data_IF_626279879315
#
_entry.id   IF_626279879315
#
_cell.length_a   1.000
_cell.length_b   1.000
_cell.length_c   1.000
_cell.angle_alpha   90.00
_cell.angle_beta   90.00
_cell.angle_gamma   90.00
#
_symmetry.space_group_name_H-M   'P 1'
#
loop_
_entity.id
_entity.type
_entity.pdbx_description
1 polymer ?
#
# COMPACT_ATOMS: atom_id res chain seq x y z
N UNK A 1 -5.53 5.63 1.81
CA UNK A 1 -4.43 6.01 1.36
C UNK A 1 -4.10 4.93 0.62
N UNK A 2 -3.79 3.91 1.44
CA UNK A 2 -2.89 2.51 0.98
C UNK A 2 -3.26 2.16 -0.74
N UNK A 3 -4.98 1.80 -0.18
CA UNK A 3 -5.34 1.25 -1.74
C UNK A 3 -4.93 1.97 -2.84
N UNK A 4 -5.82 3.47 -2.60
CA UNK A 4 -5.48 4.30 -4.11
C UNK A 4 -3.52 4.17 -4.48
N UNK A 5 -2.57 4.21 -3.65
CA UNK A 5 -1.51 4.53 -3.61
C UNK A 5 -0.67 3.23 -4.27
N UNK A 6 -1.34 1.98 -3.69
CA UNK A 6 -1.03 0.81 -4.21
C UNK A 6 -1.69 0.87 -5.99
N UNK A 7 -2.94 1.17 -6.16
CA UNK A 7 -3.07 1.43 -7.39
C UNK A 7 -2.52 2.12 -8.17
N UNK A 8 -1.96 3.15 -7.88
CA UNK A 8 -1.08 4.09 -8.74
C UNK A 8 0.22 3.54 -9.07
N UNK A 9 1.26 2.64 -7.91
CA UNK A 9 2.29 2.13 -8.09
C UNK A 9 2.28 1.09 -9.41
N UNK A 10 0.49 0.38 -9.40
CA UNK A 10 0.62 -0.55 -10.34
C UNK A 10 0.18 -0.20 -11.63
N UNK A 11 -0.38 1.11 -12.04
CA UNK A 11 -0.45 1.39 -12.90
C UNK A 11 1.12 2.13 -13.64
N UNK A 12 1.60 2.95 -12.94
CA UNK A 12 3.47 2.65 -12.98
C UNK A 12 4.07 1.92 -13.45
N UNK A 13 4.11 0.78 -12.17
CA UNK A 13 5.05 -0.19 -12.87
C UNK A 13 4.81 -1.31 -13.40
N UNK A 14 3.26 -1.19 -13.85
CA UNK A 14 2.61 -2.57 -14.69
C UNK A 14 2.24 -3.67 -13.65
N UNK A 15 1.69 -4.53 -13.72
CA UNK A 15 1.56 -5.82 -13.15
C UNK A 15 2.24 -7.46 -13.34
N UNK A 16 3.44 -7.95 -12.78
CA UNK A 16 3.39 -9.33 -12.74
C UNK A 16 2.74 -9.84 -12.78
N UNK A 17 1.36 -10.70 -14.10
CA UNK A 17 0.86 -11.81 -14.39
C UNK A 17 1.15 -13.16 -15.04
N UNK A 18 1.75 -14.36 -14.21
CA UNK A 18 2.34 -15.16 -14.81
C UNK A 18 3.64 -15.31 -15.15
N UNK A 19 4.85 -13.78 -14.37
CA UNK A 19 6.00 -13.76 -15.19
C UNK A 19 6.01 -12.89 -16.14
N UNK A 20 4.70 -12.56 -16.88
CA UNK A 20 4.98 -11.16 -17.56
C UNK A 20 3.89 -9.65 -16.95
N UNK A 21 5.11 -8.79 -17.40
CA UNK A 21 4.60 -7.34 -16.92
C UNK A 21 3.64 -7.28 -18.16
N UNK A 22 2.54 -6.74 -17.27
CA UNK A 22 1.18 -6.00 -18.01
C UNK A 22 1.05 -4.83 -17.72
N UNK A 23 0.78 -3.95 -18.95
CA UNK A 23 0.78 -2.59 -18.70
C UNK A 23 -1.38 -2.62 -17.84
N UNK A 24 -1.40 -1.54 -16.71
CA UNK A 24 -2.04 -1.52 -15.99
C UNK A 24 -2.73 -0.03 -16.21
N UNK A 25 -4.20 0.31 -16.54
CA UNK A 25 -4.93 1.60 -16.50
C UNK A 25 -4.93 2.18 -15.33
N UNK A 26 -5.17 3.79 -14.96
CA UNK A 26 -5.80 3.99 -13.52
C UNK A 26 -6.68 5.50 -13.82
N UNK A 27 -8.38 5.12 -13.57
CA UNK A 27 -9.07 5.92 -13.82
C UNK A 27 -9.28 6.58 -12.24
N UNK A 28 -9.50 7.87 -11.66
CA UNK A 28 -9.24 8.32 -10.51
C UNK A 28 -10.89 7.90 -10.15
N UNK A 29 -11.81 8.04 -11.17
CA UNK A 29 -13.51 7.58 -10.84
C UNK A 29 -14.12 6.75 -12.26
N UNK A 30 -14.90 6.23 -12.25
CA UNK A 30 -15.43 5.39 -13.10
C UNK A 30 -15.71 6.46 -14.56
N UNK A 31 -16.41 7.34 -14.14
CA UNK A 31 -17.29 8.52 -15.20
C UNK A 31 -15.42 9.09 -15.99
N UNK A 32 -14.54 8.67 -15.93
CA UNK A 32 -13.70 9.04 -16.22
C UNK A 32 -12.92 7.57 -17.35
N UNK A 33 -13.48 6.18 -17.48
CA UNK A 33 -13.38 5.09 -18.57
C UNK A 33 -13.84 5.80 -19.73
N UNK A 34 -12.31 5.44 -20.27
CA UNK A 34 -12.07 5.37 -21.38
C UNK A 34 -11.35 4.29 -21.86
N UNK A 35 -11.57 4.08 -23.52
CA UNK A 35 -10.87 2.79 -23.70
C UNK A 35 -9.19 2.64 -23.93
N UNK A 36 -9.01 2.00 -23.60
CA UNK A 36 -7.25 1.50 -23.59
C UNK A 36 -6.79 0.27 -24.13
N UNK A 37 -5.59 -0.09 -24.62
CA UNK A 37 -5.35 -1.47 -25.44
C UNK A 37 -4.93 -1.66 -23.52
N UNK A 38 -4.75 -1.36 -22.81
CA UNK A 38 -4.52 -2.27 -21.54
C UNK A 38 -5.63 -3.47 -21.15
N UNK A 39 -4.43 -4.33 -20.49
CA UNK A 39 -5.87 -5.54 -20.36
C UNK A 39 -6.13 -5.25 -19.23
N UNK A 40 -5.29 -4.62 -18.35
CA UNK A 40 -6.00 -4.08 -16.79
C UNK A 40 -6.43 -2.77 -16.58
N UNK A 41 -7.89 -2.89 -15.65
CA UNK A 41 -8.07 -1.55 -15.43
C UNK A 41 -8.01 -1.20 -13.60
N UNK A 42 -7.39 -0.29 -13.41
CA UNK A 42 -8.12 0.18 -11.82
C UNK A 42 -8.78 1.79 -11.93
N UNK A 43 -10.22 0.98 -11.13
CA UNK A 43 -10.70 2.24 -10.78
C UNK A 43 -10.87 2.93 -9.48
N UNK A 44 -10.44 4.07 -8.93
CA UNK A 44 -10.64 4.59 -7.60
C UNK A 44 -11.52 5.13 -7.68
N UNK A 45 -12.26 5.69 -6.26
CA UNK A 45 -13.10 6.24 -5.38
C UNK A 45 -14.42 5.48 -5.60
N UNK A 46 -14.71 4.11 -6.06
CA UNK A 46 -16.04 4.00 -5.91
C UNK A 46 -17.14 3.58 -5.01
N UNK A 47 -18.24 3.58 -5.43
CA UNK A 47 -19.52 3.59 -4.29
C UNK A 47 -18.99 1.74 -3.97
N UNK A 48 -19.52 1.71 -2.68
CA UNK A 48 -19.49 0.32 -2.11
C UNK A 48 -20.34 -0.94 -2.55
N UNK A 49 -21.80 0.04 -2.82
CA UNK A 49 -22.99 -0.60 -3.48
C UNK A 49 -22.49 -1.75 -4.15
N UNK A 50 -23.59 -2.76 -4.16
CA UNK A 50 -23.42 -3.80 -5.36
C UNK A 50 -23.63 -3.75 -6.67
N UNK A 51 -25.13 -2.60 -7.10
CA UNK A 51 -24.94 -1.81 -7.82
C UNK A 51 -23.71 -1.00 -8.67
N UNK A 52 -23.19 -0.69 -8.29
CA UNK A 52 -22.11 -0.04 -8.41
C UNK A 52 -20.93 -0.42 -8.71
N UNK A 53 -20.59 -1.12 -7.95
CA UNK A 53 -19.64 -2.37 -7.97
C UNK A 53 -20.13 -2.94 -9.83
N UNK A 54 -21.24 -3.54 -10.09
CA UNK A 54 -21.55 -4.62 -11.21
C UNK A 54 -21.66 -3.36 -12.19
N UNK A 55 -21.80 -2.59 -12.06
CA UNK A 55 -22.41 -1.31 -13.02
C UNK A 55 -20.42 -1.24 -13.64
N UNK A 56 -19.41 -0.98 -12.62
CA UNK A 56 -18.34 -0.83 -13.40
C UNK A 56 -17.70 -1.73 -13.69
N UNK A 57 -17.82 -3.19 -13.55
CA UNK A 57 -17.47 -4.17 -13.46
C UNK A 57 -18.12 -4.68 -15.42
N UNK A 58 -18.84 -3.96 -15.62
CA UNK A 58 -19.40 -4.47 -17.08
C UNK A 58 -19.34 -3.13 -18.19
N UNK A 59 -19.39 -2.25 -17.29
CA UNK A 59 -18.58 -1.23 -18.30
C UNK A 59 -16.84 -1.36 -18.59
N UNK A 60 -16.56 -2.17 -17.76
CA UNK A 60 -14.50 -2.08 -17.93
C UNK A 60 -14.61 -3.17 -18.95
N UNK A 61 -15.48 -4.90 -19.19
CA UNK A 61 -15.40 -5.62 -19.64
C UNK A 61 -15.87 -5.40 -21.36
N UNK A 62 -17.24 -3.86 -21.36
CA UNK A 62 -17.78 -3.90 -22.41
C UNK A 62 -16.12 -2.99 -23.29
N UNK A 63 -15.37 -2.20 -22.59
CA UNK A 63 -13.99 -1.70 -22.71
C UNK A 63 -12.94 -2.38 -23.28
N UNK A 64 -12.81 -3.57 -22.82
CA UNK A 64 -12.59 -4.42 -23.74
C UNK A 64 -11.21 -4.96 -22.03
N UNK A 65 -11.33 -5.10 -21.10
CA UNK A 65 -10.54 -5.08 -19.75
C UNK A 65 -10.56 -6.33 -19.46
N UNK A 66 -9.32 -7.18 -19.46
CA UNK A 66 -9.64 -8.93 -18.80
C UNK A 66 -9.43 -8.43 -17.29
N UNK A 67 -8.89 -8.02 -16.42
CA UNK A 67 -8.48 -7.58 -15.35
C UNK A 67 -9.08 -6.55 -14.24
N UNK A 68 -10.24 -6.39 -13.86
CA UNK A 68 -10.60 -5.18 -13.07
C UNK A 68 -10.21 -5.04 -11.21
N UNK A 69 -9.07 -3.84 -11.04
CA UNK A 69 -9.53 -3.99 -9.69
C UNK A 69 -10.10 -2.07 -9.24
N UNK A 70 -11.16 -2.55 -8.84
CA UNK A 70 -11.82 -1.76 -8.24
C UNK A 70 -11.67 -1.04 -6.72
N UNK A 71 -10.94 -0.10 -6.16
CA UNK A 71 -10.62 0.32 -5.00
C UNK A 71 -11.97 1.36 -4.71
N UNK A 72 -12.66 1.13 -3.51
CA UNK A 72 -13.96 1.78 -2.76
C UNK A 72 -13.59 2.46 -2.13
N UNK A 73 -14.23 3.67 -1.72
CA UNK A 73 -13.79 4.62 -0.59
C UNK A 73 -14.46 3.99 0.81
N UNK A 74 -14.40 3.02 0.65
CA UNK A 74 -14.50 2.38 2.24
C UNK A 74 -13.10 2.07 2.92
N UNK A 75 -12.57 2.39 4.23
CA UNK A 75 -11.59 1.76 4.71
C UNK A 75 -11.18 0.48 4.00
N UNK A 76 -10.04 0.36 3.95
CA UNK A 76 -9.44 -1.21 3.72
C UNK A 76 -9.86 -2.17 4.93
N UNK A 77 -10.80 -3.58 5.27
CA UNK A 77 -10.65 -3.59 6.29
C UNK A 77 -9.66 -4.90 6.46
N UNK A 78 -8.54 -4.14 7.22
CA UNK A 78 -7.06 -4.65 7.34
C UNK A 78 -7.95 -5.72 8.61
N UNK A 79 -8.44 -7.21 8.08
CA UNK A 79 -8.03 -8.48 8.99
C UNK A 79 -6.80 -8.66 9.11
N UNK A 80 -5.93 -7.71 9.14
CA UNK A 80 -4.03 -7.72 9.17
C UNK A 80 -4.04 -8.41 10.67
N UNK A 81 -3.76 -9.34 10.85
CA UNK A 81 -3.72 -10.21 12.48
C UNK A 81 -2.38 -9.65 12.93
N UNK A 82 -3.15 -8.41 14.03
CA UNK A 82 -1.89 -7.47 14.54
C UNK A 82 -0.96 -8.30 15.44
N UNK A 83 -0.01 -8.84 14.83
CA UNK A 83 0.82 -9.71 15.77
C UNK A 83 1.99 -8.14 16.11
N UNK A 84 1.62 -8.31 17.69
CA UNK A 84 2.47 -7.20 18.26
C UNK A 84 3.57 -8.59 18.63
N UNK A 85 4.47 -7.86 18.47
CA UNK A 85 5.99 -8.35 18.39
C UNK A 85 6.37 -6.96 20.00
N UNK A 86 5.79 -7.75 21.02
CA UNK A 86 6.95 -6.98 21.92
C UNK A 86 8.27 -7.53 22.37
N UNK A 87 9.00 -6.30 22.01
CA UNK A 87 10.84 -6.77 22.41
C UNK A 87 10.54 -7.46 23.96
N UNK A 88 11.41 -8.49 24.25
CA UNK A 88 11.88 -9.15 25.00
C UNK A 88 13.24 -7.97 25.59
N UNK A 89 13.31 -8.33 27.41
CA UNK A 89 14.52 -7.51 27.90
C UNK A 89 15.81 -7.95 26.77
N UNK A 90 15.95 -8.92 26.28
CA UNK A 90 17.63 -9.43 25.26
C UNK A 90 17.24 -9.18 24.41
N UNK A 91 16.03 -8.81 23.75
CA UNK A 91 15.85 -7.64 22.05
C UNK A 91 16.83 -6.34 22.36
N UNK A 92 16.06 -5.74 23.54
CA UNK A 92 16.36 -4.51 24.14
C UNK A 92 18.04 -4.56 24.29
N UNK A 93 18.59 -5.52 24.77
CA UNK A 93 19.97 -5.36 25.32
C UNK A 93 20.62 -5.94 23.53
N UNK A 94 20.44 -6.98 22.90
CA UNK A 94 20.84 -6.80 21.49
C UNK A 94 21.27 -5.52 20.69
N UNK A 95 19.45 -4.74 20.81
CA UNK A 95 19.80 -3.60 20.15
C UNK A 95 20.43 -2.22 20.67
N UNK A 96 20.91 -2.08 22.06
CA UNK A 96 21.37 -1.18 22.85
C UNK A 96 22.69 -1.77 22.10
N UNK A 97 23.42 -2.76 22.28
CA UNK A 97 24.50 -2.93 22.03
C UNK A 97 25.29 -2.87 20.47
N UNK A 98 24.53 -3.37 19.50
CA UNK A 98 24.35 -2.63 18.21
C UNK A 98 24.47 -1.09 17.89
N UNK A 99 23.67 -0.99 18.52
CA UNK A 99 23.35 0.69 18.34
C UNK A 99 25.22 1.39 19.18
N UNK A 100 25.29 1.37 19.94
CA UNK A 100 26.36 1.72 20.79
C UNK A 100 27.57 1.25 20.09
N UNK A 101 27.86 0.11 19.52
CA UNK A 101 28.75 -0.37 18.58
C UNK A 101 28.94 0.47 17.17
N UNK A 102 27.83 0.76 16.63
CA UNK A 102 27.45 1.05 15.23
C UNK A 102 27.83 3.02 15.04
N UNK A 103 27.26 2.87 16.66
CA UNK A 103 26.61 4.69 16.16
C UNK A 103 27.65 5.55 17.33
N UNK A 104 28.17 4.95 18.31
CA UNK A 104 29.15 5.31 19.12
C UNK A 104 28.84 6.11 19.98
N UNK A 105 27.69 6.64 20.93
CA UNK A 105 26.75 7.40 21.73
C UNK A 105 26.10 6.11 22.62
N UNK A 106 26.37 6.36 24.11
CA UNK A 106 25.37 6.02 24.84
C UNK A 106 24.25 5.96 24.66
N UNK A 107 23.10 4.62 24.84
CA UNK A 107 21.58 4.91 24.63
C UNK A 107 20.98 5.92 25.63
N UNK A 108 20.56 6.83 25.26
CA UNK A 108 19.58 7.45 26.35
C UNK A 108 17.99 6.73 26.35
N UNK A 109 18.40 5.63 27.64
CA UNK A 109 17.42 4.73 28.32
C UNK A 109 15.98 5.94 28.17
N UNK A 110 15.88 7.16 28.04
CA UNK A 110 14.67 7.60 28.14
C UNK A 110 13.83 8.11 26.75
N UNK A 111 14.63 7.29 25.71
CA UNK A 111 13.81 7.32 24.96
C UNK A 111 12.70 6.84 23.65
N UNK A 112 11.28 7.35 23.76
CA UNK A 112 9.95 6.36 23.55
C UNK A 112 9.75 5.18 22.58
N UNK A 113 10.69 6.14 21.27
CA UNK A 113 10.51 5.60 20.07
C UNK A 113 11.75 5.93 19.44
N UNK A 114 12.41 4.80 18.39
CA UNK A 114 13.30 5.25 17.48
C UNK A 114 13.19 6.68 16.34
N UNK A 115 11.96 6.88 16.68
CA UNK A 115 11.72 8.58 15.67
C UNK A 115 12.22 9.94 16.68
N UNK A 116 12.31 9.29 17.83
CA UNK A 116 12.53 10.59 19.00
C UNK A 116 13.99 10.49 18.95
N UNK A 117 14.49 9.48 18.64
CA UNK A 117 16.12 9.10 18.45
C UNK A 117 16.80 10.21 17.22
N UNK A 118 15.89 9.67 15.82
CA UNK A 118 16.33 10.33 15.06
C UNK A 118 16.79 12.37 15.01
N UNK A 119 15.33 12.44 16.17
CA UNK A 119 15.15 14.27 15.95
C UNK A 119 16.21 14.23 17.09
N UNK A 120 16.81 13.86 18.15
CA UNK A 120 17.82 14.39 19.21
C UNK A 120 19.30 14.43 18.50
N UNK A 121 19.57 13.96 17.31
CA UNK A 121 20.78 14.09 16.69
C UNK A 121 21.34 15.47 16.43
N UNK A 122 19.96 16.10 15.51
CA UNK A 122 20.06 17.68 15.18
C UNK A 122 20.19 18.64 15.74
N UNK A 123 20.96 18.68 17.38
CA UNK A 123 21.47 19.61 17.98
C UNK A 123 22.96 19.99 18.32
#
# INVERSE_FOLDING_TARGET
>A
MGKTFLGWVIHKEGLSLSGERVRAVYFPLLKCLERSEAKVVIIDNLPPERGAIREAIHRCRWNGFDLVILITHLPAQDQIPSVRVELSEEDFKFISQNLERNIGRPFPWRVRNLWEMIKGGYE
#
